data_IF_619618029118
#
_entry.id   IF_619618029118
#
_cell.length_a   1.000
_cell.length_b   1.000
_cell.length_c   1.000
_cell.angle_alpha   90.00
_cell.angle_beta   90.00
_cell.angle_gamma   90.00
#
_symmetry.space_group_name_H-M   'P 1'
#
loop_
_entity.id
_entity.type
_entity.pdbx_description
1 polymer ?
#
# COMPACT_ATOMS: atom_id res chain seq x y z
N UNK A 1 -3.06 -33.85 5.93
CA UNK A 1 -3.01 -32.83 4.92
C UNK A 1 -3.85 -31.66 6.11
N UNK A 2 -3.77 -30.66 6.30
CA UNK A 2 -4.43 -29.68 6.46
C UNK A 2 -4.83 -29.12 5.53
N UNK A 3 -6.42 -28.27 5.81
CA UNK A 3 -6.97 -27.53 4.80
C UNK A 3 -6.17 -26.08 4.84
N UNK A 4 -6.43 -25.81 3.37
CA UNK A 4 -5.62 -24.17 2.84
C UNK A 4 -6.19 -23.15 3.97
N UNK A 5 -7.87 -23.74 4.24
CA UNK A 5 -8.33 -22.40 5.07
C UNK A 5 -7.73 -22.32 6.70
N UNK A 6 -7.91 -23.59 7.11
CA UNK A 6 -7.28 -23.76 8.73
C UNK A 6 -5.65 -23.50 8.44
N UNK A 7 -4.35 -23.38 7.48
CA UNK A 7 -3.56 -22.70 7.51
C UNK A 7 -3.67 -21.48 7.73
N UNK A 8 -4.54 -21.00 6.81
CA UNK A 8 -4.82 -19.15 7.05
C UNK A 8 -5.07 -18.48 8.27
N UNK A 9 -6.11 -19.59 8.64
CA UNK A 9 -6.83 -19.35 10.07
C UNK A 9 -5.98 -18.97 11.11
N UNK A 10 -4.33 -19.87 11.03
CA UNK A 10 -3.31 -20.18 12.20
C UNK A 10 -2.91 -18.89 12.26
N UNK A 11 -2.22 -18.22 11.14
CA UNK A 11 -1.52 -17.40 10.08
C UNK A 11 -2.31 -15.94 10.65
N UNK A 12 -3.89 -15.70 10.60
CA UNK A 12 -4.83 -14.79 10.84
C UNK A 12 -4.66 -14.64 12.18
N UNK A 13 -4.86 -15.75 13.48
CA UNK A 13 -5.16 -15.67 14.43
C UNK A 13 -3.64 -15.15 15.63
N UNK A 14 -2.18 -14.63 14.35
CA UNK A 14 -1.56 -13.76 15.00
C UNK A 14 -1.00 -12.69 14.66
N UNK A 15 -2.16 -12.30 13.81
CA UNK A 15 -2.46 -10.94 13.32
C UNK A 15 -3.83 -9.90 14.18
N UNK A 16 -3.75 -9.93 15.38
CA UNK A 16 -5.32 -9.41 16.06
C UNK A 16 -5.09 -8.06 15.82
N UNK A 17 -6.26 -7.83 15.36
CA UNK A 17 -6.54 -6.10 15.45
C UNK A 17 -6.16 -5.56 12.99
N UNK A 18 -5.85 -6.47 12.65
CA UNK A 18 -5.76 -6.52 11.08
C UNK A 18 -7.45 -6.06 10.35
N UNK A 19 -7.89 -6.62 10.77
CA UNK A 19 -9.33 -6.21 10.34
C UNK A 19 -9.47 -4.63 10.36
N UNK A 20 -9.48 -4.44 11.30
CA UNK A 20 -9.45 -2.45 11.52
C UNK A 20 -8.42 -1.64 10.75
N UNK A 21 -6.94 -2.42 10.78
CA UNK A 21 -6.06 -2.13 9.95
C UNK A 21 -6.43 -1.88 8.26
N UNK A 22 -6.93 -3.34 7.26
CA UNK A 22 -7.59 -3.15 6.32
C UNK A 22 -8.89 -2.38 6.41
N UNK A 23 -9.80 -2.00 6.96
CA UNK A 23 -11.08 -1.18 7.17
C UNK A 23 -10.80 0.28 7.10
N UNK A 24 -9.75 0.72 7.58
CA UNK A 24 -9.36 2.12 7.12
C UNK A 24 -8.64 2.43 5.82
N UNK A 25 -7.44 1.09 5.41
CA UNK A 25 -7.70 1.45 4.25
C UNK A 25 -8.11 1.50 3.59
N UNK A 26 -9.42 0.38 3.01
CA UNK A 26 -10.58 0.56 2.38
C UNK A 26 -11.37 1.87 2.19
N UNK A 27 -10.99 2.86 3.34
CA UNK A 27 -12.28 3.58 3.97
C UNK A 27 -10.96 4.75 3.36
N UNK A 28 -9.98 4.58 2.71
CA UNK A 28 -8.78 5.80 2.46
C UNK A 28 -9.04 6.73 3.83
N UNK A 29 -8.49 5.88 4.62
CA UNK A 29 -8.54 6.28 6.16
C UNK A 29 -7.21 6.23 6.98
N UNK A 30 -6.13 5.69 6.19
CA UNK A 30 -4.37 5.87 6.10
C UNK A 30 -4.06 6.95 6.77
N UNK A 31 -3.16 7.43 7.53
CA UNK A 31 -2.72 8.35 7.74
C UNK A 31 -3.56 9.90 8.24
N UNK A 32 -4.65 9.26 8.79
CA UNK A 32 -5.66 9.98 9.53
C UNK A 32 -6.39 10.85 8.53
N UNK A 33 -6.40 10.15 6.95
CA UNK A 33 -7.12 10.35 5.99
C UNK A 33 -6.63 11.31 4.62
N UNK A 34 -4.92 11.76 4.85
CA UNK A 34 -4.56 12.80 4.34
C UNK A 34 -3.97 11.90 2.90
N UNK A 35 -4.39 12.55 1.92
CA UNK A 35 -4.18 11.84 0.80
C UNK A 35 -2.43 12.08 0.61
N UNK A 36 -2.03 13.54 0.66
CA UNK A 36 -0.67 13.73 0.49
C UNK A 36 0.65 12.54 1.10
N UNK A 37 0.12 11.87 2.34
CA UNK A 37 0.76 11.64 2.79
C UNK A 37 0.75 10.06 2.56
N UNK A 38 -0.39 9.71 2.31
CA UNK A 38 -0.52 8.61 1.15
C UNK A 38 -0.09 8.15 -0.22
N UNK A 39 0.31 9.18 -0.60
CA UNK A 39 0.85 9.01 -1.82
C UNK A 39 2.71 9.21 -2.07
N UNK A 40 2.84 9.76 -0.87
CA UNK A 40 4.06 10.03 -0.57
C UNK A 40 4.83 8.73 0.11
N UNK A 41 3.67 8.52 0.90
CA UNK A 41 4.36 7.41 1.36
C UNK A 41 4.33 5.67 0.12
N UNK A 42 3.33 5.80 -0.86
CA UNK A 42 3.26 4.77 -1.76
C UNK A 42 4.73 4.92 -2.78
N UNK A 43 4.78 6.19 -2.94
CA UNK A 43 6.43 6.35 -3.68
C UNK A 43 7.09 6.45 -2.98
N UNK A 44 7.45 6.23 -1.46
CA UNK A 44 9.05 5.87 -1.31
C UNK A 44 9.11 4.37 -1.01
N UNK A 45 7.99 3.82 -0.98
CA UNK A 45 8.09 1.98 -0.68
C UNK A 45 8.33 1.81 -2.56
N UNK A 46 8.37 2.71 -3.09
CA UNK A 46 8.69 1.77 -4.42
C UNK A 46 10.12 1.58 -4.80
N UNK A 47 11.03 1.75 -3.64
CA UNK A 47 12.12 1.29 -3.96
C UNK A 47 12.78 0.10 -3.14
N UNK A 48 11.60 -0.67 -2.31
CA UNK A 48 11.63 -2.16 -1.44
C UNK A 48 12.82 -1.78 0.01
N UNK A 49 12.69 -0.44 0.87
CA UNK A 49 13.24 -0.03 1.95
C UNK A 49 12.32 -0.77 2.62
N UNK A 50 13.10 -0.95 3.91
CA UNK A 50 12.25 -1.63 5.11
C UNK A 50 11.26 -0.87 5.90
N UNK A 51 9.97 -0.95 5.42
CA UNK A 51 8.42 -0.44 5.56
C UNK A 51 8.78 0.70 7.10
N UNK A 52 8.75 -0.60 8.37
CA UNK A 52 8.71 0.28 9.22
C UNK A 52 9.96 1.21 9.89
N UNK A 53 11.11 0.45 9.74
CA UNK A 53 12.38 1.13 10.04
C UNK A 53 12.64 2.31 9.00
N UNK A 54 12.17 2.16 8.00
CA UNK A 54 12.98 3.69 6.87
C UNK A 54 11.77 4.35 6.31
N UNK A 55 10.85 3.46 5.99
CA UNK A 55 9.74 4.47 5.00
C UNK A 55 8.82 5.26 5.87
N UNK A 56 8.16 4.47 6.88
CA UNK A 56 7.21 5.48 7.80
C UNK A 56 7.77 6.39 8.97
N UNK A 57 9.04 6.72 9.45
CA UNK A 57 9.70 7.42 10.10
C UNK A 57 9.79 8.78 8.94
N UNK A 58 10.27 7.94 7.93
CA UNK A 58 10.68 9.54 6.98
C UNK A 58 9.27 10.05 5.90
N UNK A 59 8.03 9.79 6.41
CA UNK A 59 6.95 10.11 6.09
C UNK A 59 6.46 11.18 7.47
N UNK A 60 6.65 10.62 8.83
CA UNK A 60 6.19 11.51 9.75
C UNK A 60 7.23 12.19 9.23
N UNK A 61 8.53 12.87 8.86
CA UNK A 61 9.35 13.63 9.39
C UNK A 61 8.69 14.58 8.15
N UNK A 62 7.86 14.18 7.11
CA UNK A 62 7.86 14.97 6.13
C UNK A 62 6.37 15.48 6.60
N UNK A 63 5.31 14.72 7.01
CA UNK A 63 4.21 15.15 7.68
C UNK A 63 4.44 16.62 8.60
N UNK A 64 5.37 16.61 9.90
CA UNK A 64 5.59 17.29 10.27
C UNK A 64 6.64 18.72 9.79
N UNK A 65 7.97 18.55 9.22
CA UNK A 65 7.96 19.44 8.31
C UNK A 65 7.18 20.04 7.34
N UNK A 66 5.99 19.81 6.65
CA UNK A 66 5.59 20.08 5.43
C UNK A 66 3.98 20.01 5.65
N UNK A 67 3.61 19.48 6.18
CA UNK A 67 2.21 18.98 6.28
C UNK A 67 1.39 20.05 7.15
N UNK A 68 2.24 19.42 8.57
CA UNK A 68 1.39 20.28 9.79
C UNK A 68 1.77 22.08 9.95
N UNK A 69 2.87 22.38 8.78
CA UNK A 69 3.03 23.88 9.53
C UNK A 69 2.33 24.30 8.09
N UNK A 70 1.83 23.69 7.27
CA UNK A 70 0.57 24.32 6.13
C UNK A 70 1.83 24.24 5.14
N UNK A 71 2.89 24.24 4.69
CA UNK A 71 3.40 24.18 3.42
C UNK A 71 2.49 23.58 2.39
N UNK A 72 2.40 21.91 2.51
CA UNK A 72 1.70 21.56 1.64
C UNK A 72 0.17 20.85 2.25
N UNK A 73 -0.38 21.42 1.82
CA UNK A 73 -2.26 21.08 2.38
C UNK A 73 -2.67 20.47 1.20
N UNK A 74 -2.69 20.35 0.20
CA UNK A 74 -2.93 19.04 -0.98
C UNK A 74 -2.22 18.87 -1.98
N UNK A 75 -2.69 17.97 -2.69
CA UNK A 75 -1.79 17.19 -3.92
C UNK A 75 -1.32 18.09 -4.86
N UNK A 76 -1.97 19.44 -5.07
CA UNK A 76 -1.59 20.66 -5.60
C UNK A 76 -0.12 21.11 -5.36
N UNK A 77 -0.47 21.26 -4.08
CA UNK A 77 1.05 21.70 -3.30
C UNK A 77 2.14 20.72 -3.31
N UNK A 78 1.85 19.16 -3.61
CA UNK A 78 2.78 17.80 -3.34
C UNK A 78 3.47 18.13 -4.68
N UNK A 79 2.64 18.41 -5.89
CA UNK A 79 3.34 18.33 -7.25
C UNK A 79 3.84 19.83 -7.58
N UNK A 80 4.22 20.42 -7.09
CA UNK A 80 5.00 21.73 -7.26
C UNK A 80 6.38 21.70 -6.03
N UNK A 81 5.93 20.79 -5.09
CA UNK A 81 7.09 21.14 -4.26
C UNK A 81 8.30 21.55 -4.81
N UNK A 82 9.22 21.74 -4.79
CA UNK A 82 10.75 21.98 -4.88
C UNK A 82 11.61 20.30 -4.44
N UNK A 83 12.43 19.94 -5.17
CA UNK A 83 13.33 19.03 -4.64
C UNK A 83 14.35 19.16 -3.48
N UNK A 84 14.86 20.21 -3.72
CA UNK A 84 15.56 20.50 -3.03
C UNK A 84 15.18 21.10 -1.78
N UNK A 85 14.20 21.63 -0.83
CA UNK A 85 13.45 21.79 -0.10
C UNK A 85 13.09 20.34 0.68
N UNK A 86 13.03 18.68 -0.42
CA UNK A 86 12.70 17.63 0.47
C UNK A 86 13.68 16.75 0.20
N UNK A 87 14.84 16.95 -0.23
CA UNK A 87 16.43 16.23 -0.29
C UNK A 87 16.88 16.09 0.83
N UNK A 88 16.76 16.47 2.07
CA UNK A 88 17.01 16.09 3.15
C UNK A 88 16.00 15.33 4.16
N UNK A 89 15.05 15.09 3.66
CA UNK A 89 14.13 13.77 4.54
C UNK A 89 14.49 12.71 3.36
N UNK A 90 14.20 12.53 2.61
CA UNK A 90 14.53 11.78 1.91
C UNK A 90 15.54 11.88 0.40
N UNK A 91 16.84 11.30 0.05
CA UNK A 91 17.26 12.37 -0.65
C UNK A 91 16.97 11.29 -2.76
N UNK A 92 16.01 10.42 -2.20
CA UNK A 92 16.13 9.79 -3.82
C UNK A 92 14.97 10.69 -4.61
N UNK A 93 15.20 11.07 -5.81
CA UNK A 93 14.83 11.64 -6.57
C UNK A 93 14.08 11.36 -7.63
N UNK A 94 13.76 10.03 -7.50
CA UNK A 94 12.91 9.37 -8.74
C UNK A 94 11.24 9.24 -7.16
N UNK A 95 11.76 8.70 -6.12
CA UNK A 95 10.86 8.49 -4.96
C UNK A 95 9.72 9.85 -4.89
N UNK A 96 10.23 10.97 -5.07
CA UNK A 96 9.84 12.76 -5.53
C UNK A 96 9.08 13.08 -6.35
N UNK A 97 10.07 12.18 -7.22
CA UNK A 97 9.36 12.44 -8.77
C UNK A 97 7.97 11.60 -8.88
N UNK A 98 7.94 10.47 -8.80
CA UNK A 98 6.72 9.30 -8.22
C UNK A 98 5.54 10.27 -8.09
N UNK A 99 6.03 10.52 -6.45
CA UNK A 99 4.75 11.28 -5.49
C UNK A 99 4.07 12.66 -6.23
N UNK A 100 4.99 13.39 -7.00
CA UNK A 100 4.55 15.22 -7.62
C UNK A 100 4.05 14.11 -8.51
N UNK A 101 4.74 13.44 -9.98
CA UNK A 101 3.61 12.94 -10.80
C UNK A 101 2.27 12.50 -10.19
N UNK A 102 2.34 11.56 -9.78
CA UNK A 102 0.67 10.75 -9.31
C UNK A 102 -0.32 12.06 -8.49
N UNK A 103 0.45 13.16 -7.70
CA UNK A 103 -0.16 13.90 -6.84
C UNK A 103 -0.76 15.22 -8.08
N UNK A 104 0.01 15.18 -9.29
CA UNK A 104 -0.05 16.08 -10.57
C UNK A 104 -1.52 15.69 -11.21
N UNK A 105 -1.19 14.05 -11.53
CA UNK A 105 -2.74 14.03 -12.24
C UNK A 105 -4.19 13.79 -11.22
N UNK A 106 -3.67 12.95 -9.90
CA UNK A 106 -4.73 12.78 -9.01
C UNK A 106 -5.75 14.75 -8.93
N UNK A 107 -4.69 15.14 -8.77
CA UNK A 107 -5.77 16.79 -8.22
C UNK A 107 -6.01 17.17 -9.66
N UNK A 108 -5.46 16.98 -10.66
CA UNK A 108 -6.16 17.95 -11.65
C UNK A 108 -7.43 16.92 -12.29
N UNK A 109 -7.30 15.43 -12.39
CA UNK A 109 -8.21 14.93 -12.33
C UNK A 109 -9.51 14.97 -11.88
N UNK A 110 -8.73 15.23 -10.63
CA UNK A 110 -10.07 15.09 -9.53
C UNK A 110 -11.04 17.15 -9.87
N UNK A 111 -10.07 17.89 -10.08
CA UNK A 111 -10.09 19.33 -10.54
C UNK A 111 -11.21 19.34 -11.37
N UNK A 112 -10.94 18.79 -12.29
CA UNK A 112 -12.13 18.63 -13.59
C UNK A 112 -13.19 17.77 -13.51
N UNK A 113 -13.50 17.25 -12.15
CA UNK A 113 -14.40 16.76 -12.14
C UNK A 113 -15.39 17.35 -10.93
N UNK A 114 -14.54 18.52 -10.14
CA UNK A 114 -15.31 19.00 -8.67
C UNK A 114 -14.91 18.18 -7.51
N UNK A 115 -13.91 17.24 -7.25
CA UNK A 115 -13.67 16.11 -6.71
C UNK A 115 -12.16 17.00 -5.79
N UNK A 116 -12.36 16.90 -4.32
CA UNK A 116 -11.24 16.82 -3.43
C UNK A 116 -10.54 15.42 -3.64
N UNK A 117 -9.28 15.58 -3.26
CA UNK A 117 -7.97 15.03 -3.24
C UNK A 117 -8.78 13.59 -2.89
N UNK A 118 -9.03 13.45 -1.70
CA UNK A 118 -9.56 12.23 -1.41
C UNK A 118 -10.69 11.24 -2.12
N UNK A 119 -11.76 12.11 -2.94
CA UNK A 119 -12.51 11.61 -3.59
C UNK A 119 -11.98 11.05 -4.92
N UNK A 120 -11.06 12.08 -5.37
CA UNK A 120 -10.15 11.81 -7.10
C UNK A 120 -9.49 10.32 -6.51
N UNK A 121 -8.53 10.31 -5.91
CA UNK A 121 -8.21 9.44 -5.36
C UNK A 121 -8.47 7.59 -5.76
N UNK A 122 -10.55 7.85 -4.59
CA UNK A 122 -10.91 6.84 -4.90
C UNK A 122 -12.00 6.36 -6.25
N UNK A 123 -12.05 7.93 -6.88
CA UNK A 123 -12.59 7.72 -8.10
C UNK A 123 -11.40 6.81 -8.65
N UNK A 124 -10.49 7.41 -9.14
CA UNK A 124 -9.56 6.75 -10.04
C UNK A 124 -9.36 5.47 -9.29
N UNK A 125 -9.36 4.66 -8.44
CA UNK A 125 -9.00 3.89 -7.76
C UNK A 125 -10.20 2.66 -8.45
N UNK A 126 -11.07 2.77 -8.23
CA UNK A 126 -12.57 2.39 -8.36
C UNK A 126 -12.94 1.94 -10.09
N UNK A 127 -12.14 2.93 -11.07
CA UNK A 127 -12.27 3.01 -12.26
C UNK A 127 -11.11 2.40 -12.95
N UNK A 128 -10.35 2.06 -12.43
CA UNK A 128 -8.91 1.28 -12.73
C UNK A 128 -9.07 -0.05 -12.54
N UNK A 129 -8.04 -1.23 -13.84
CA UNK A 129 -7.98 -2.41 -13.28
C UNK A 129 -6.47 -2.86 -13.17
N UNK A 130 -7.05 -3.99 -12.46
CA UNK A 130 -5.04 -4.81 -12.55
C UNK A 130 -4.70 -4.96 -13.73
N UNK A 131 -5.50 -5.47 -14.74
CA UNK A 131 -5.44 -5.96 -16.26
C UNK A 131 -4.35 -4.61 -17.27
N UNK A 132 -5.41 -3.34 -17.16
CA UNK A 132 -5.13 -2.43 -17.42
C UNK A 132 -4.32 -1.39 -16.90
N UNK A 133 -3.23 -1.77 -15.94
CA UNK A 133 -2.74 -1.09 -15.53
C UNK A 133 -1.32 -0.40 -16.17
N UNK A 134 -0.99 -0.78 -17.04
CA UNK A 134 0.20 -0.38 -17.86
C UNK A 134 -0.10 0.77 -18.47
N UNK A 135 -1.39 0.41 -18.93
CA UNK A 135 -2.64 1.84 -19.75
C UNK A 135 -2.72 3.16 -19.03
N UNK A 136 -2.83 2.66 -17.87
CA UNK A 136 -3.48 3.68 -16.82
C UNK A 136 -2.61 5.06 -16.44
N UNK A 137 -2.50 6.14 -16.47
CA UNK A 137 -1.84 6.90 -16.85
C UNK A 137 -0.97 7.27 -15.38
N UNK A 138 -1.70 6.67 -14.05
CA UNK A 138 -0.82 6.87 -13.18
C UNK A 138 0.70 5.19 -13.41
N UNK A 139 -0.41 4.45 -13.91
CA UNK A 139 0.99 2.97 -14.17
C UNK A 139 1.68 3.24 -15.53
N UNK A 140 1.85 4.34 -15.92
CA UNK A 140 2.76 4.87 -17.69
C UNK A 140 3.80 5.97 -16.46
N UNK A 141 3.63 6.09 -14.94
CA UNK A 141 4.64 6.91 -14.52
C UNK A 141 6.19 6.87 -14.15
N UNK A 142 7.00 7.35 -15.16
CA UNK A 142 8.50 6.59 -14.58
C UNK A 142 8.66 6.47 -13.22
N UNK A 143 9.15 4.96 -12.93
CA UNK A 143 9.17 4.12 -11.56
C UNK A 143 7.88 3.70 -10.54
N UNK A 144 6.74 4.11 -11.16
CA UNK A 144 5.72 3.21 -10.93
C UNK A 144 5.64 1.89 -11.10
N UNK A 145 5.83 1.20 -10.46
CA UNK A 145 5.64 -0.51 -10.70
C UNK A 145 4.54 -1.19 -10.40
N UNK A 146 3.73 -2.23 -10.48
CA UNK A 146 2.94 -3.04 -10.23
C UNK A 146 2.56 -2.85 -8.64
N UNK A 147 3.39 -3.37 -7.96
CA UNK A 147 3.54 -3.28 -5.92
C UNK A 147 3.26 -1.66 -5.83
N UNK A 148 3.41 -0.39 -6.34
CA UNK A 148 2.98 1.32 -5.92
C UNK A 148 1.73 1.00 -6.72
N UNK A 149 1.52 0.73 -7.80
CA UNK A 149 0.17 1.13 -8.18
C UNK A 149 -1.06 0.19 -7.54
N UNK A 150 -0.98 -0.89 -7.57
CA UNK A 150 -2.10 -1.50 -5.92
C UNK A 150 -2.07 -0.97 -5.21
N UNK A 151 -1.04 -0.79 -4.49
CA UNK A 151 -0.75 -0.07 -3.17
C UNK A 151 -1.63 1.34 -3.28
N UNK A 152 -1.98 1.91 -4.48
CA UNK A 152 -2.61 3.31 -4.39
C UNK A 152 -3.67 3.08 -4.61
N UNK A 153 -4.38 2.10 -5.57
CA UNK A 153 -5.36 1.20 -5.61
C UNK A 153 -5.89 1.08 -4.25
N UNK A 154 -5.46 0.34 -3.20
CA UNK A 154 -5.78 -0.26 -1.93
C UNK A 154 -6.11 0.83 -1.23
N UNK A 155 -5.23 1.70 -1.14
CA UNK A 155 -5.60 3.25 -0.41
C UNK A 155 -6.78 4.17 -0.97
N UNK A 156 -7.16 3.72 -2.05
CA UNK A 156 -7.97 4.22 -2.97
C UNK A 156 -9.34 3.54 -2.56
N UNK A 157 -9.46 2.22 -1.78
CA UNK A 157 -10.51 1.66 -1.48
C UNK A 157 -10.86 0.44 -1.95
N UNK A 158 -9.74 0.05 -3.14
CA UNK A 158 -9.87 -1.26 -3.54
C UNK A 158 -9.65 -2.52 -3.25
N UNK A 159 -10.43 -3.58 -2.54
CA UNK A 159 -9.88 -4.77 -2.31
C UNK A 159 -9.33 -5.50 -2.65
N UNK A 160 -7.71 -5.74 -2.72
CA UNK A 160 -6.50 -6.20 -3.69
C UNK A 160 -5.53 -6.33 -3.30
N UNK A 161 -4.59 -7.09 -3.73
CA UNK A 161 -3.00 -7.32 -3.48
C UNK A 161 -1.86 -6.74 -3.89
N UNK A 162 -1.15 -6.76 -3.21
CA UNK A 162 0.29 -6.58 -3.97
C UNK A 162 1.48 -7.21 -3.83
N UNK A 163 2.28 -7.49 -5.60
CA UNK A 163 3.02 -8.72 -5.48
C UNK A 163 4.44 -8.52 -5.09
N UNK A 164 3.97 -8.45 -3.85
CA UNK A 164 5.52 -7.82 -2.97
C UNK A 164 6.55 -9.16 -2.37
N UNK A 165 7.63 -9.35 -2.39
CA UNK A 165 8.49 -10.23 -1.95
C UNK A 165 8.41 -11.02 -0.81
N UNK A 166 7.95 -10.07 -0.14
CA UNK A 166 7.28 -10.92 2.07
C UNK A 166 6.30 -11.14 1.30
N UNK A 167 5.07 -10.48 0.67
CA UNK A 167 3.70 -11.48 0.58
C UNK A 167 3.52 -12.75 -0.38
N UNK A 168 4.54 -12.78 -1.45
CA UNK A 168 5.19 -13.65 -2.34
C UNK A 168 5.82 -14.99 -1.53
N UNK A 169 6.46 -14.66 -0.35
CA UNK A 169 7.57 -15.48 0.36
C UNK A 169 6.37 -16.23 1.30
N UNK A 170 5.60 -15.30 2.06
CA UNK A 170 4.42 -16.53 2.98
C UNK A 170 3.55 -16.72 2.63
N UNK A 171 2.73 -16.46 1.03
CA UNK A 171 2.09 -17.53 0.64
C UNK A 171 2.49 -18.80 -0.12
N UNK A 172 3.51 -18.74 -0.44
CA UNK A 172 4.33 -20.06 -1.10
C UNK A 172 4.34 -20.35 0.26
N UNK A 173 5.00 -19.89 1.23
CA UNK A 173 5.44 -21.16 2.63
C UNK A 173 3.75 -21.76 2.89
N UNK A 174 2.63 -20.94 3.06
CA UNK A 174 1.16 -21.36 3.53
C UNK A 174 0.81 -22.09 2.34
N UNK A 175 0.56 -22.47 0.96
CA UNK A 175 0.72 -23.09 0.04
C UNK A 175 1.45 -24.54 0.38
N UNK A 176 2.72 -24.49 0.25
CA UNK A 176 3.42 -25.73 0.89
C UNK A 176 2.81 -26.59 2.46
N UNK A 177 2.99 -25.69 3.35
CA UNK A 177 2.30 -25.82 4.35
C UNK A 177 0.71 -26.96 4.15
N UNK A 178 0.09 -26.32 3.08
CA UNK A 178 -1.44 -26.75 3.06
C UNK A 178 -1.04 -28.19 2.01
N UNK A 179 -0.12 -28.11 1.43
CA UNK A 179 0.21 -28.94 -0.29
C UNK A 179 -0.23 -28.86 -0.85
N UNK A 180 -0.76 -27.38 -1.35
CA UNK A 180 -1.67 -26.88 -2.88
C UNK A 180 -0.56 -26.09 -3.19
N UNK A 181 -1.05 -26.04 -4.69
CA UNK A 181 -0.33 -25.72 -5.96
C UNK A 181 -1.20 -24.66 -6.48
N UNK A 182 -0.34 -22.87 -6.54
CA UNK A 182 -1.29 -22.73 -7.16
C UNK A 182 0.27 -21.66 -8.06
N UNK A 183 -0.23 -20.44 -9.25
CA UNK A 183 0.78 -19.57 -9.62
C UNK A 183 1.30 -18.39 -8.35
N UNK A 184 2.53 -18.84 -8.43
CA UNK A 184 3.17 -17.27 -7.66
C UNK A 184 4.20 -16.53 -8.45
N UNK A 185 5.07 -17.08 -9.66
CA UNK A 185 5.94 -17.09 -10.16
C UNK A 185 5.58 -15.25 -10.69
N UNK A 186 4.65 -15.50 -11.47
CA UNK A 186 4.11 -13.75 -11.87
C UNK A 186 3.32 -12.82 -11.31
N UNK A 187 3.75 -11.95 -11.07
CA UNK A 187 2.87 -10.30 -10.11
C UNK A 187 1.53 -10.61 -10.90
N UNK A 188 0.77 -10.58 -11.95
CA UNK A 188 -0.55 -10.26 -12.04
C UNK A 188 -1.20 -11.70 -11.89
N UNK A 189 -0.31 -12.49 -12.13
CA UNK A 189 -1.12 -14.54 -11.85
C UNK A 189 -1.15 -14.34 -10.51
N UNK A 190 0.28 -13.91 -9.54
CA UNK A 190 0.08 -13.94 -7.98
C UNK A 190 -1.52 -13.15 -7.24
N UNK A 191 -1.40 -11.93 -8.07
CA UNK A 191 -2.68 -11.14 -7.48
C UNK A 191 -3.79 -12.38 -7.14
N UNK A 192 -4.45 -12.71 -8.84
CA UNK A 192 -5.33 -13.56 -9.04
C UNK A 192 -5.07 -14.84 -8.27
N UNK A 193 -4.25 -15.17 -7.89
CA UNK A 193 -3.75 -16.48 -6.54
C UNK A 193 -4.07 -16.42 -5.22
N UNK A 194 -4.17 -14.70 -5.08
CA UNK A 194 -4.66 -14.23 -3.23
C UNK A 194 -6.16 -13.92 -3.66
N UNK A 195 -6.61 -13.69 -5.30
CA UNK A 195 -8.12 -13.64 -4.78
C UNK A 195 -8.72 -15.27 -4.72
N UNK A 196 -8.26 -15.97 -5.24
CA UNK A 196 -8.55 -17.55 -5.11
C UNK A 196 -8.48 -18.04 -3.74
N UNK A 197 -7.35 -17.53 -2.74
CA UNK A 197 -7.14 -18.09 -1.36
C UNK A 197 -7.76 -17.13 -0.45
N UNK A 198 -8.43 -15.78 -1.20
CA UNK A 198 -9.67 -15.40 -0.33
C UNK A 198 -10.82 -15.83 -0.62
N UNK A 199 -11.30 -16.07 -1.37
CA UNK A 199 -12.33 -16.90 -1.82
C UNK A 199 -12.75 -18.45 -0.97
N UNK A 200 -11.24 -19.16 -1.21
CA UNK A 200 -11.06 -20.50 -0.49
C UNK A 200 -11.04 -20.41 1.14
N UNK A 201 -10.82 -19.35 1.32
CA UNK A 201 -10.46 -18.59 3.11
C UNK A 201 -11.62 -18.08 3.87
N UNK A 202 -12.06 -17.53 3.13
CA UNK A 202 -13.27 -16.32 3.56
C UNK A 202 -12.95 -14.91 4.03
N UNK A 203 -11.71 -14.74 4.01
CA UNK A 203 -10.72 -13.91 4.36
C UNK A 203 -10.88 -12.58 2.92
N UNK A 204 -10.61 -11.00 3.12
CA UNK A 204 -10.42 -10.51 1.85
C UNK A 204 -8.97 -10.59 1.38
N UNK A 205 -8.46 -10.34 0.00
CA UNK A 205 -7.47 -10.15 -0.17
C UNK A 205 -6.41 -8.97 0.14
N UNK A 206 -6.89 -7.71 0.73
CA UNK A 206 -6.27 -6.78 1.50
C UNK A 206 -6.24 -7.74 3.12
N UNK A 207 -6.19 -8.41 3.35
CA UNK A 207 -6.19 -8.99 4.81
C UNK A 207 -5.59 -10.31 4.62
N UNK A 208 -5.43 -11.05 3.60
CA UNK A 208 -4.23 -11.56 2.96
C UNK A 208 -3.19 -11.10 3.06
N UNK A 209 -3.11 -10.15 2.43
CA UNK A 209 -2.07 -9.57 1.70
C UNK A 209 -1.07 -8.57 2.90
N UNK A 210 -2.10 -8.30 3.97
CA UNK A 210 -1.18 -7.24 5.24
C UNK A 210 -0.48 -8.07 6.07
N UNK A 211 -1.80 -9.47 6.37
CA UNK A 211 -1.28 -10.66 7.01
C UNK A 211 0.08 -10.88 7.06
N UNK A 212 0.33 -11.62 5.70
CA UNK A 212 1.58 -12.27 5.55
C UNK A 212 2.94 -11.31 5.83
N UNK A 213 2.70 -9.35 5.91
CA UNK A 213 3.56 -8.96 6.20
C UNK A 213 3.26 -8.44 7.91
N UNK A 214 2.54 -8.58 8.15
CA UNK A 214 2.70 -8.26 9.99
C UNK A 214 2.91 -9.77 10.71
N UNK A 215 2.66 -10.71 10.07
CA UNK A 215 3.35 -11.91 11.16
C UNK A 215 4.79 -12.06 11.05
N UNK A 216 5.49 -11.40 10.25
CA UNK A 216 6.87 -11.34 10.53
C UNK A 216 7.60 -11.22 11.83
N UNK A 217 8.33 -11.80 12.36
CA UNK A 217 9.24 -11.75 13.46
C UNK A 217 10.20 -10.83 13.07
N UNK A 218 10.62 -9.56 14.18
CA UNK A 218 11.20 -9.09 14.30
C UNK A 218 11.97 -8.96 15.96
N UNK A 219 13.11 -9.04 15.95
CA UNK A 219 13.30 -9.79 17.59
C UNK A 219 12.43 -11.02 17.88
N UNK A 220 12.36 -10.62 19.35
CA UNK A 220 11.27 -11.42 20.05
C UNK A 220 9.62 -11.08 19.78
N UNK A 221 9.21 -10.50 19.16
CA UNK A 221 7.73 -9.47 18.59
C UNK A 221 7.69 -10.36 16.89
N UNK A 222 5.96 -10.33 17.06
CA UNK A 222 6.08 -10.18 15.31
C UNK A 222 5.44 -8.81 15.54
N UNK A 223 5.54 -8.24 14.12
CA UNK A 223 5.09 -6.84 13.04
C UNK A 223 4.07 -6.45 14.10
N UNK A 224 2.83 -6.86 13.64
CA UNK A 224 1.91 -6.63 14.47
C UNK A 224 1.93 -5.99 16.08
N UNK A 225 2.63 -7.30 16.54
CA UNK A 225 2.91 -6.38 18.24
C UNK A 225 3.47 -5.60 18.29
N UNK A 226 4.87 -5.53 17.44
CA UNK A 226 5.78 -4.25 17.41
C UNK A 226 5.59 -2.97 17.59
N UNK A 227 4.54 -2.88 16.17
CA UNK A 227 4.47 -2.01 15.51
C UNK A 227 2.99 -1.32 16.11
N UNK A 228 2.22 -1.73 16.80
CA UNK A 228 1.22 -1.44 17.15
C UNK A 228 0.71 0.18 17.05
N UNK A 229 1.43 0.48 18.06
CA UNK A 229 0.70 1.69 17.82
C UNK A 229 1.28 2.53 16.56
N UNK A 230 2.24 2.72 16.10
CA UNK A 230 2.34 3.05 14.09
C UNK A 230 1.38 2.69 13.41
N UNK A 231 0.77 1.41 13.67
CA UNK A 231 -0.06 1.17 12.72
C UNK A 231 -1.81 1.80 13.20
N UNK A 232 -2.14 1.91 14.39
CA UNK A 232 -2.93 2.89 14.65
C UNK A 232 -2.89 4.39 13.98
N UNK A 233 -1.87 4.84 14.28
CA UNK A 233 -1.46 6.37 13.73
C UNK A 233 -1.22 6.03 12.23
N UNK A 234 -0.96 5.79 11.66
CA UNK A 234 -0.51 5.44 10.01
C UNK A 234 -2.45 4.84 9.37
#
# INVERSE_FOLDING_TARGET
MMELSSVIDDYMAKTTGLKKFCDRCLKSERWSGDVVLMVVYAAFDSIGLNYFNSIVPKVMEFEEAFVKNGEVNNLKDLSQLPHEQVKNIWANKRSWSVAKSVASYLHESGRNRGLNDRKALREWARNTSLEGWKQDPIGKIGGVGLTTYQYLRMMGGVDTAMPDNIVKRVIEEILDKAEVKMPTNKDLEFIKTIDQIATISGYRPIEICWMTWLVQSEGDKIRMEKYRDTLDRI
#
